data_IF_733582886788
#
_entry.id   IF_733582886788
#
_cell.length_a   1.000
_cell.length_b   1.000
_cell.length_c   1.000
_cell.angle_alpha   90.00
_cell.angle_beta   90.00
_cell.angle_gamma   90.00
#
_symmetry.space_group_name_H-M   'P 1'
#
loop_
_entity.id
_entity.type
_entity.pdbx_description
1 polymer ?
#
# COMPACT_ATOMS: atom_id res chain seq x y z
N UNK A 1 10.08 7.71 10.54
CA UNK A 1 9.11 6.36 10.61
C UNK A 1 7.75 7.75 11.58
N UNK A 2 6.76 7.58 10.35
CA UNK A 2 5.36 8.03 11.12
C UNK A 2 4.61 6.94 11.77
N UNK A 3 4.63 7.23 13.30
CA UNK A 3 4.39 6.37 14.59
C UNK A 3 2.84 7.35 15.05
N UNK A 4 2.40 7.42 14.33
CA UNK A 4 1.18 8.64 14.80
C UNK A 4 -0.26 7.53 14.25
N UNK A 5 -1.19 7.57 15.48
CA UNK A 5 -2.66 6.92 15.19
C UNK A 5 -2.99 7.52 13.68
N UNK A 6 -3.74 6.65 12.75
CA UNK A 6 -4.26 6.66 11.87
C UNK A 6 -5.29 8.00 11.53
N UNK A 7 -6.18 7.59 12.61
CA UNK A 7 -7.43 8.53 13.53
C UNK A 7 -7.75 9.43 14.04
N UNK A 8 -6.37 9.81 15.17
CA UNK A 8 -6.31 10.53 15.98
C UNK A 8 -5.28 11.27 15.85
N UNK A 9 -4.17 11.19 15.11
CA UNK A 9 -3.12 11.27 15.19
C UNK A 9 -1.72 11.60 16.39
N UNK A 10 -2.54 10.73 17.73
CA UNK A 10 -1.78 10.56 18.50
C UNK A 10 -0.87 9.68 18.69
N UNK A 11 0.52 9.76 19.25
CA UNK A 11 1.65 9.13 19.72
C UNK A 11 1.35 7.47 19.59
N UNK A 12 1.59 6.35 18.72
CA UNK A 12 1.33 5.27 18.90
C UNK A 12 2.67 4.40 18.80
N UNK A 13 2.78 3.30 19.41
CA UNK A 13 3.87 2.27 18.98
C UNK A 13 3.13 1.42 18.68
N UNK A 14 1.49 1.07 18.60
CA UNK A 14 0.74 -0.08 18.23
C UNK A 14 0.42 -0.11 16.51
N UNK A 15 0.52 -1.14 15.98
CA UNK A 15 0.60 -1.11 14.65
C UNK A 15 -0.59 -2.53 14.51
N UNK A 16 -1.02 -2.56 13.42
CA UNK A 16 -2.32 -3.52 13.09
C UNK A 16 -0.75 -4.78 12.84
N UNK A 17 -1.66 -6.06 13.86
CA UNK A 17 -0.51 -7.00 13.90
C UNK A 17 -0.63 -8.28 12.24
N UNK A 18 -1.54 -7.20 11.61
CA UNK A 18 -1.41 -8.16 10.32
C UNK A 18 -0.63 -7.55 9.18
N UNK A 19 -1.10 -6.16 8.67
CA UNK A 19 -0.22 -5.82 7.94
C UNK A 19 1.18 -4.92 7.88
N UNK A 20 0.97 -4.40 9.54
CA UNK A 20 2.11 -3.88 10.14
C UNK A 20 2.43 -2.77 9.65
N UNK A 21 1.70 -2.09 8.65
CA UNK A 21 1.42 -0.76 7.66
C UNK A 21 0.90 0.23 8.16
N UNK A 22 -0.04 0.42 9.30
CA UNK A 22 -0.64 1.29 9.69
C UNK A 22 -0.59 1.11 11.09
N UNK A 23 -0.46 2.42 12.10
CA UNK A 23 -0.58 2.54 13.39
C UNK A 23 -2.22 3.07 14.28
N UNK A 24 -2.31 2.23 15.23
CA UNK A 24 -3.58 3.26 16.00
C UNK A 24 -3.35 2.81 17.50
N UNK A 25 -3.97 3.81 18.16
CA UNK A 25 -3.65 3.77 19.62
C UNK A 25 -4.74 2.80 20.17
N UNK A 26 -5.81 2.74 19.90
CA UNK A 26 -6.87 1.71 20.67
C UNK A 26 -7.19 0.60 19.74
N UNK A 27 -8.09 -0.20 19.64
CA UNK A 27 -9.02 -1.31 19.30
C UNK A 27 -10.31 -0.60 18.57
N UNK A 28 -10.55 0.68 18.98
CA UNK A 28 -11.69 1.07 18.40
C UNK A 28 -11.38 1.90 17.32
N UNK A 29 -10.24 2.21 17.54
CA UNK A 29 -10.08 3.13 15.81
C UNK A 29 -9.28 2.12 15.15
N UNK A 30 -9.07 0.57 15.18
CA UNK A 30 -9.00 -0.37 14.53
C UNK A 30 -10.44 -0.66 13.95
N UNK A 31 -11.25 -0.61 14.72
CA UNK A 31 -12.76 -1.00 14.22
C UNK A 31 -13.36 0.04 13.25
N UNK A 32 -12.96 1.57 13.55
CA UNK A 32 -13.71 2.62 13.33
C UNK A 32 -12.72 2.82 11.48
N UNK A 33 -11.29 2.42 11.39
CA UNK A 33 -10.67 2.03 9.70
C UNK A 33 -11.12 0.90 9.28
N UNK A 34 -11.59 -0.01 9.94
CA UNK A 34 -11.29 -1.47 9.44
C UNK A 34 -12.55 -1.97 7.84
N UNK A 35 -13.74 -1.13 7.89
CA UNK A 35 -14.09 -1.24 6.80
C UNK A 35 -13.40 -1.04 5.20
N UNK A 36 -12.12 0.07 5.37
CA UNK A 36 -11.07 0.99 4.45
C UNK A 36 -9.95 -0.05 4.72
N UNK A 37 -9.83 -0.33 5.71
CA UNK A 37 -8.72 -1.31 5.92
C UNK A 37 -8.51 -2.49 5.72
N UNK A 38 -9.70 -3.52 5.81
CA UNK A 38 -9.76 -4.55 5.10
C UNK A 38 -9.25 -5.37 3.48
N UNK A 39 -9.83 -4.35 3.20
CA UNK A 39 -9.40 -4.51 2.00
C UNK A 39 -8.00 -4.79 0.98
N UNK A 40 -6.87 -3.39 1.58
CA UNK A 40 -6.01 -3.41 1.31
C UNK A 40 -4.90 -4.55 2.94
N UNK A 41 -5.09 -4.46 3.90
CA UNK A 41 -4.75 -5.14 4.86
C UNK A 41 -4.15 -6.69 4.35
N UNK A 42 -5.57 -7.21 4.14
CA UNK A 42 -5.21 -8.65 3.62
C UNK A 42 -4.32 -8.44 2.60
N UNK A 43 -4.57 -8.34 1.70
CA UNK A 43 -3.37 -7.80 0.19
C UNK A 43 -1.11 -7.49 1.19
N UNK A 44 -1.17 -6.66 1.90
CA UNK A 44 -0.27 -6.42 2.53
C UNK A 44 0.22 -7.76 3.15
N UNK A 45 -0.97 -8.32 4.17
CA UNK A 45 -0.37 -9.27 4.49
C UNK A 45 0.00 -10.70 4.15
N UNK A 46 0.10 -10.95 2.61
CA UNK A 46 -0.41 -11.63 2.31
C UNK A 46 1.55 -11.53 1.10
N UNK A 47 1.82 -10.26 1.10
CA UNK A 47 2.97 -9.93 -0.05
C UNK A 47 4.22 -9.97 0.93
N UNK A 48 4.63 -10.27 2.25
CA UNK A 48 5.55 -10.12 3.36
C UNK A 48 6.58 -9.00 2.85
N UNK A 49 7.32 -9.18 2.39
CA UNK A 49 8.63 -8.44 2.74
C UNK A 49 8.60 -7.59 0.95
N UNK A 50 7.59 -8.15 0.02
CA UNK A 50 7.69 -7.36 -1.30
C UNK A 50 6.94 -6.09 -1.84
N UNK A 51 7.42 -4.89 -0.74
CA UNK A 51 5.95 -3.88 -0.55
C UNK A 51 6.92 -2.83 -1.12
N UNK A 52 5.86 -2.08 -1.93
CA UNK A 52 6.61 -0.16 -1.69
C UNK A 52 5.76 0.45 -0.89
N UNK A 53 6.03 1.64 -0.86
CA UNK A 53 5.48 2.51 -0.07
C UNK A 53 4.78 3.46 -1.57
N UNK A 54 3.57 3.20 -1.35
CA UNK A 54 2.48 4.09 -1.91
C UNK A 54 1.83 5.16 -1.27
N UNK A 55 1.00 6.00 -1.96
CA UNK A 55 0.07 7.05 -1.22
C UNK A 55 -1.43 6.78 -1.99
N UNK A 56 -2.08 6.32 -1.10
CA UNK A 56 -3.53 6.41 -2.00
C UNK A 56 -4.83 7.18 -1.52
N UNK A 57 -5.36 7.87 -2.38
CA UNK A 57 -6.29 8.78 -2.17
C UNK A 57 -7.98 7.99 -2.34
N UNK A 58 -8.17 7.85 -1.01
CA UNK A 58 -9.58 7.21 -0.86
C UNK A 58 -10.59 8.50 -1.65
N UNK A 59 -11.53 8.02 -2.02
CA UNK A 59 -12.56 9.24 -2.91
C UNK A 59 -13.19 9.58 -1.77
N UNK A 60 -13.72 8.85 -0.86
CA UNK A 60 -14.48 9.51 0.16
C UNK A 60 -13.84 9.85 1.58
N UNK A 61 -12.48 10.03 1.60
CA UNK A 61 -11.36 10.54 2.31
C UNK A 61 -10.45 11.91 2.03
N UNK A 62 -10.68 12.74 2.58
CA UNK A 62 -9.81 14.28 2.57
C UNK A 62 -8.27 13.87 2.81
N UNK A 63 -7.57 12.97 3.47
CA UNK A 63 -6.39 12.54 3.83
C UNK A 63 -5.85 11.67 3.16
N UNK A 64 -4.75 11.62 2.39
CA UNK A 64 -3.85 10.30 1.90
C UNK A 64 -3.97 9.62 2.90
N UNK A 65 -3.36 8.04 2.44
CA UNK A 65 -3.01 6.92 3.49
C UNK A 65 -1.76 6.40 2.36
N UNK A 66 -0.46 6.49 3.58
CA UNK A 66 0.41 5.99 3.27
C UNK A 66 0.14 4.17 2.87
N UNK A 67 0.52 3.47 2.14
CA UNK A 67 0.44 2.33 2.29
C UNK A 67 1.35 1.21 1.90
N UNK A 68 1.50 0.10 2.35
CA UNK A 68 2.72 -0.73 1.47
C UNK A 68 1.88 -1.62 0.28
N UNK A 69 2.37 -1.16 -0.90
CA UNK A 69 2.20 -1.68 -1.95
C UNK A 69 2.79 -3.12 -2.37
N UNK A 70 2.25 -4.31 -2.77
CA UNK A 70 2.68 -5.66 -2.93
C UNK A 70 3.23 -5.76 -4.31
N UNK A 71 4.43 -5.81 -4.47
CA UNK A 71 5.35 -6.42 -6.13
C UNK A 71 5.24 -7.74 -6.28
N UNK A 72 5.70 -8.54 -7.33
CA UNK A 72 5.86 -9.41 -7.81
C UNK A 72 7.01 -9.44 -8.81
N UNK A 73 8.03 -10.46 -9.31
CA UNK A 73 8.56 -10.36 -10.41
C UNK A 73 7.79 -10.47 -11.41
N UNK A 74 8.04 -9.71 -12.71
CA UNK A 74 7.37 -9.93 -14.00
C UNK A 74 7.73 -11.16 -14.68
N UNK A 75 6.88 -11.95 -15.31
CA UNK A 75 7.72 -13.16 -16.33
C UNK A 75 8.96 -12.27 -16.85
N UNK A 76 10.01 -13.13 -16.95
CA UNK A 76 11.34 -13.00 -18.13
C UNK A 76 11.02 -13.81 -19.31
N UNK A 77 10.05 -13.09 -19.94
CA UNK A 77 10.34 -13.40 -21.85
C UNK A 77 11.55 -13.45 -22.07
N UNK A 78 11.56 -14.37 -23.41
CA UNK A 78 12.84 -15.04 -24.32
C UNK A 78 13.77 -13.53 -24.53
N UNK A 79 12.90 -12.65 -25.20
CA UNK A 79 13.30 -11.26 -25.39
C UNK A 79 12.84 -10.59 -24.76
N UNK A 80 12.98 -9.80 -23.66
CA UNK A 80 13.11 -9.47 -22.68
C UNK A 80 14.25 -9.06 -22.39
N UNK A 81 14.39 -7.87 -21.84
CA UNK A 81 16.03 -6.89 -21.74
C UNK A 81 15.33 -6.62 -20.25
N UNK A 82 16.07 -7.96 -19.17
CA UNK A 82 15.96 -7.92 -17.55
C UNK A 82 14.30 -8.43 -17.07
N UNK A 83 14.86 -8.45 -15.22
CA UNK A 83 13.42 -8.61 -14.62
C UNK A 83 13.43 -7.58 -14.01
N UNK A 84 11.43 -7.49 -14.41
CA UNK A 84 11.16 -6.16 -13.58
C UNK A 84 9.96 -6.43 -12.41
N UNK A 85 10.06 -5.22 -11.73
CA UNK A 85 8.69 -5.79 -10.36
C UNK A 85 7.88 -5.15 -10.76
N UNK A 86 6.91 -6.31 -10.74
CA UNK A 86 5.21 -6.49 -10.90
C UNK A 86 4.89 -5.81 -9.67
N UNK A 87 4.02 -4.45 -10.21
CA UNK A 87 3.28 -4.21 -9.06
C UNK A 87 1.75 -5.09 -8.83
N UNK A 88 0.82 -4.52 -7.60
CA UNK A 88 -0.47 -5.51 -8.01
C UNK A 88 -1.13 -4.51 -7.53
N UNK A 89 -1.39 -3.62 -8.95
CA UNK A 89 -2.09 -2.62 -9.49
C UNK A 89 -4.07 -3.40 -9.55
N UNK A 90 -4.32 -3.91 -9.56
CA UNK A 90 -5.90 -4.50 -9.43
C UNK A 90 -6.61 -3.96 -8.50
N UNK A 91 -7.93 -3.17 -8.62
CA UNK A 91 -8.50 -2.44 -8.22
C UNK A 91 -8.84 -2.84 -6.47
N UNK A 92 -8.21 -2.38 -5.03
CA UNK A 92 -8.26 -2.97 -4.08
C UNK A 92 -9.88 -2.89 -3.55
N UNK A 93 -10.34 -1.74 -4.07
CA UNK A 93 -11.81 -1.36 -3.51
C UNK A 93 -12.43 -1.80 -4.79
N UNK A 94 -14.06 -2.41 -4.25
CA UNK A 94 -14.68 -2.89 -5.44
C UNK A 94 -15.60 -2.03 -5.25
N UNK A 95 -15.84 -0.64 -6.38
CA UNK A 95 -16.76 0.44 -6.68
C UNK A 95 -16.60 0.56 -7.75
N UNK A 96 -17.93 1.36 -8.43
CA UNK A 96 -18.18 1.42 -9.73
C UNK A 96 -17.15 2.74 -10.07
N UNK A 97 -16.74 3.43 -9.19
CA UNK A 97 -14.82 4.18 -9.82
C UNK A 97 -13.85 3.71 -9.68
N UNK A 98 -13.54 2.57 -9.48
CA UNK A 98 -12.35 2.04 -8.51
C UNK A 98 -11.01 2.09 -9.90
N UNK A 99 -10.19 2.86 -9.98
CA UNK A 99 -9.41 2.85 -11.22
C UNK A 99 -8.16 2.86 -10.26
N UNK A 100 -6.77 1.95 -11.16
CA UNK A 100 -5.68 2.02 -10.46
C UNK A 100 -4.70 2.51 -11.76
N UNK A 101 -3.98 3.95 -11.15
CA UNK A 101 -2.68 4.62 -11.99
C UNK A 101 -2.01 3.93 -11.12
N UNK A 102 -0.35 3.90 -12.10
CA UNK A 102 1.05 4.09 -10.68
C UNK A 102 1.78 4.06 -12.08
N UNK A 103 2.56 5.73 -11.19
CA UNK A 103 3.77 6.00 -11.80
C UNK A 103 5.08 5.14 -11.10
N UNK A 104 5.76 4.30 -12.04
CA UNK A 104 6.83 3.72 -11.42
C UNK A 104 8.31 4.48 -12.46
N UNK A 105 9.04 4.84 -11.08
CA UNK A 105 10.52 5.22 -11.87
C UNK A 105 11.06 3.77 -11.81
N UNK A 106 11.81 3.64 -13.53
CA UNK A 106 12.69 2.77 -13.49
C UNK A 106 13.71 3.01 -13.11
N UNK A 107 14.44 1.97 -12.24
CA UNK A 107 15.79 2.22 -11.35
C UNK A 107 16.61 0.35 -11.78
N UNK A 108 17.85 1.07 -12.19
CA UNK A 108 18.72 0.11 -12.61
C UNK A 108 19.26 -0.94 -10.90
N UNK A 109 18.95 -0.49 -10.06
CA UNK A 109 19.21 -1.05 -8.78
C UNK A 109 18.26 -1.40 -8.22
N UNK A 110 18.16 -3.05 -7.42
CA UNK A 110 17.34 -3.31 -6.55
C UNK A 110 17.26 -2.97 -5.00
N UNK A 111 17.72 -1.66 -4.53
CA UNK A 111 18.03 -1.34 -3.09
C UNK A 111 16.96 0.12 -3.26
N UNK A 112 16.19 0.78 -4.36
CA UNK A 112 16.11 2.10 -4.08
C UNK A 112 14.29 1.67 -3.42
N UNK A 113 14.72 2.77 -2.74
CA UNK A 113 12.99 2.50 -2.11
C UNK A 113 12.43 4.05 -2.96
N UNK A 114 11.10 3.03 -3.96
CA UNK A 114 10.41 3.53 -5.21
C UNK A 114 9.27 3.94 -4.22
N UNK A 115 8.81 5.39 -4.43
CA UNK A 115 7.57 6.23 -3.71
C UNK A 115 6.70 6.11 -5.22
N UNK A 116 5.44 4.97 -5.27
CA UNK A 116 4.87 4.85 -6.44
C UNK A 116 3.61 5.94 -5.77
N UNK A 117 2.85 6.88 -6.50
CA UNK A 117 2.59 7.31 -6.43
C UNK A 117 1.03 7.14 -7.29
N UNK A 118 -0.25 6.59 -6.59
CA UNK A 118 -1.25 5.97 -7.17
C UNK A 118 -2.30 7.65 -7.69
N UNK A 119 -2.47 8.29 -8.74
CA UNK A 119 -3.13 8.94 -9.29
C UNK A 119 -4.57 8.55 -9.77
N UNK A 120 -5.47 9.35 -9.50
CA UNK A 120 -6.91 8.74 -9.68
C UNK A 120 -7.81 9.90 -10.29
#
# INVERSE_FOLDING_TARGET
>A
MNTTCLICDTQTNTRCARCKGVYYCSKEHIAQDWPAHKAYCKRVSAAGTNTFDAILFASDEIKPRLIKLPWSWGPVDEDSVGTWQKLDLEPWFKGRDSFSAACTSKSSEPTDHHSVVLWW
#
